data_IF_975469294272
#
_entry.id   IF_975469294272
#
_cell.length_a   1.000
_cell.length_b   1.000
_cell.length_c   1.000
_cell.angle_alpha   90.00
_cell.angle_beta   90.00
_cell.angle_gamma   90.00
#
_symmetry.space_group_name_H-M   'P 1'
#
loop_
_entity.id
_entity.type
_entity.pdbx_description
1 polymer ?
#
# COMPACT_ATOMS: atom_id res chain seq x y z
N UNK A 1 -3.09 -22.31 -47.17
CA UNK A 1 -4.01 -22.20 -46.39
C UNK A 1 -3.12 -21.97 -45.02
N UNK A 2 -3.00 -20.87 -44.18
CA UNK A 2 -2.73 -20.52 -42.70
C UNK A 2 -3.49 -20.66 -42.39
N UNK A 3 -4.01 -21.16 -41.45
CA UNK A 3 -5.01 -21.30 -40.34
C UNK A 3 -4.68 -19.91 -40.12
N UNK A 4 -5.75 -18.95 -39.72
CA UNK A 4 -6.25 -18.07 -39.78
C UNK A 4 -6.01 -17.84 -37.83
N UNK A 5 -4.76 -17.14 -37.38
CA UNK A 5 -4.45 -17.31 -36.21
C UNK A 5 -5.28 -15.95 -34.91
N UNK A 6 -6.12 -16.61 -34.47
CA UNK A 6 -7.15 -15.72 -33.19
C UNK A 6 -6.07 -14.60 -32.76
N UNK A 7 -6.46 -13.56 -32.52
CA UNK A 7 -5.96 -12.42 -32.23
C UNK A 7 -5.87 -12.62 -30.50
N UNK A 8 -4.42 -12.21 -30.23
CA UNK A 8 -4.25 -12.95 -28.54
C UNK A 8 -3.60 -11.38 -28.12
N UNK A 9 -4.36 -10.72 -27.41
CA UNK A 9 -3.82 -9.07 -26.70
C UNK A 9 -2.53 -9.48 -25.59
N UNK A 10 -2.47 -10.96 -25.36
CA UNK A 10 -1.28 -11.07 -24.64
C UNK A 10 0.06 -11.45 -25.57
N UNK A 11 0.02 -11.89 -26.47
CA UNK A 11 1.58 -12.47 -27.49
C UNK A 11 1.62 -11.04 -28.27
N UNK A 12 0.13 -10.99 -28.83
CA UNK A 12 0.02 -10.30 -30.15
C UNK A 12 0.21 -8.66 -30.08
N UNK A 13 0.54 -7.59 -30.65
CA UNK A 13 0.11 -5.83 -30.67
C UNK A 13 -1.54 -5.95 -31.50
N UNK A 14 -1.95 -4.87 -30.72
CA UNK A 14 -3.30 -4.95 -31.08
C UNK A 14 -2.72 -4.23 -32.58
N UNK A 15 -4.24 -4.63 -33.79
CA UNK A 15 -3.73 -4.17 -35.07
C UNK A 15 -4.07 -2.44 -35.18
N UNK A 16 -3.80 -2.08 -36.13
CA UNK A 16 -4.27 -0.05 -36.72
C UNK A 16 -5.78 -0.81 -36.67
N UNK A 17 -6.59 -0.26 -35.75
CA UNK A 17 -7.79 -0.04 -36.21
C UNK A 17 -8.55 1.55 -35.77
N UNK A 18 -9.61 1.92 -35.71
CA UNK A 18 -10.25 2.80 -35.96
C UNK A 18 -10.00 3.64 -34.25
N UNK A 19 -10.21 3.29 -33.21
CA UNK A 19 -9.54 3.17 -31.89
C UNK A 19 -7.97 3.23 -31.66
N UNK A 20 -7.39 3.82 -32.09
CA UNK A 20 -6.04 3.90 -31.93
C UNK A 20 -5.62 3.47 -30.24
N UNK A 21 -6.68 4.35 -29.43
CA UNK A 21 -6.06 4.46 -27.86
C UNK A 21 -6.07 2.69 -27.42
N UNK A 22 -6.30 1.57 -27.72
CA UNK A 22 -6.34 0.19 -27.76
C UNK A 22 -5.05 -0.43 -27.57
N UNK A 23 -4.44 0.01 -28.63
CA UNK A 23 -2.80 0.16 -28.25
C UNK A 23 -1.89 0.52 -27.46
N UNK A 24 -2.26 1.67 -26.84
CA UNK A 24 -1.99 1.85 -25.62
C UNK A 24 -2.13 1.60 -24.08
N UNK A 25 -3.70 1.15 -24.28
CA UNK A 25 -4.38 0.80 -23.53
C UNK A 25 -3.63 -0.70 -23.06
N UNK A 26 -3.44 -1.45 -24.07
CA UNK A 26 -2.68 -2.87 -24.35
C UNK A 26 -1.22 -2.55 -23.39
N UNK A 27 -0.40 -1.69 -23.97
CA UNK A 27 0.80 -1.25 -23.43
C UNK A 27 0.80 -0.90 -21.70
N UNK A 28 -0.22 -0.34 -21.62
CA UNK A 28 -0.44 -0.41 -19.74
C UNK A 28 -0.51 -1.27 -19.50
N UNK A 29 -1.68 -2.34 -19.77
CA UNK A 29 -2.08 -2.95 -19.11
C UNK A 29 -0.65 -4.36 -19.19
N UNK A 30 -0.12 -4.41 -19.97
CA UNK A 30 0.92 -5.37 -20.07
C UNK A 30 2.39 -4.75 -19.16
N UNK A 31 2.34 -3.49 -19.14
CA UNK A 31 3.33 -3.03 -18.37
C UNK A 31 3.53 -3.36 -16.26
N UNK A 32 2.04 -3.91 -16.71
CA UNK A 32 1.58 -4.02 -14.99
C UNK A 32 2.10 -5.07 -14.67
N UNK A 33 2.41 -6.04 -15.74
CA UNK A 33 2.26 -7.54 -15.82
C UNK A 33 4.09 -7.63 -16.05
N UNK A 34 4.91 -6.68 -16.47
CA UNK A 34 6.20 -7.08 -16.51
C UNK A 34 7.07 -8.11 -15.98
N UNK A 35 6.71 -8.72 -14.96
CA UNK A 35 7.13 -9.59 -14.06
C UNK A 35 6.59 -11.10 -14.42
N UNK A 36 5.61 -11.08 -15.14
CA UNK A 36 4.87 -12.38 -15.13
C UNK A 36 5.26 -12.72 -16.56
N UNK A 37 5.33 -13.97 -16.76
CA UNK A 37 5.37 -15.37 -17.66
C UNK A 37 4.46 -14.89 -18.67
N UNK A 38 3.89 -15.42 -19.83
CA UNK A 38 2.75 -15.72 -20.82
C UNK A 38 2.05 -16.88 -20.09
N UNK A 39 2.61 -18.03 -19.81
CA UNK A 39 1.80 -18.96 -18.68
C UNK A 39 0.86 -18.51 -17.17
N UNK A 40 1.86 -17.56 -16.90
CA UNK A 40 1.36 -17.05 -15.84
C UNK A 40 -0.36 -16.53 -15.85
N UNK A 41 -0.06 -15.38 -17.02
CA UNK A 41 -1.27 -14.50 -17.20
C UNK A 41 -2.19 -15.35 -18.20
N UNK A 42 -1.96 -16.37 -18.68
CA UNK A 42 -3.10 -17.61 -19.16
C UNK A 42 -3.97 -18.36 -17.77
N UNK A 43 -2.98 -18.67 -17.07
CA UNK A 43 -3.61 -18.94 -15.76
C UNK A 43 -4.25 -18.23 -15.10
N UNK A 44 -4.05 -16.78 -14.74
CA UNK A 44 -4.41 -16.03 -14.25
C UNK A 44 -6.13 -15.18 -15.14
N UNK A 45 -6.09 -15.68 -16.28
CA UNK A 45 -6.76 -15.26 -17.30
C UNK A 45 -8.16 -16.11 -17.02
N UNK A 46 -8.05 -17.45 -17.09
CA UNK A 46 -8.87 -18.89 -16.81
C UNK A 46 -9.17 -19.17 -15.29
N UNK A 47 -8.13 -18.27 -14.16
CA UNK A 47 -8.68 -18.25 -12.87
C UNK A 47 -10.03 -17.01 -12.54
N UNK A 48 -9.86 -15.64 -13.66
CA UNK A 48 -10.39 -14.88 -13.66
C UNK A 48 -11.81 -15.48 -14.19
N UNK A 49 -11.90 -16.25 -15.05
CA UNK A 49 -13.17 -16.76 -15.91
C UNK A 49 -14.04 -17.95 -14.78
N UNK A 50 -13.33 -18.40 -14.36
CA UNK A 50 -13.60 -19.09 -12.87
C UNK A 50 -14.39 -18.28 -12.08
N UNK A 51 -13.72 -17.23 -11.58
CA UNK A 51 -13.96 -16.46 -10.45
C UNK A 51 -15.31 -15.69 -10.52
N UNK A 52 -15.63 -14.86 -11.81
CA UNK A 52 -16.66 -14.64 -11.99
C UNK A 52 -17.46 -15.54 -12.23
N UNK A 53 -17.72 -16.41 -12.73
CA UNK A 53 -18.80 -17.73 -12.08
C UNK A 53 -19.14 -18.04 -11.67
N UNK A 54 -18.05 -18.09 -10.70
CA UNK A 54 -18.38 -19.16 -9.23
C UNK A 54 -18.91 -17.51 -8.56
N UNK A 55 -18.59 -16.71 -9.08
CA UNK A 55 -19.66 -15.43 -7.77
C UNK A 55 -21.25 -15.12 -8.43
N UNK A 56 -21.07 -14.97 -9.81
CA UNK A 56 -22.42 -14.98 -10.03
C UNK A 56 -23.20 -16.65 -9.71
N UNK A 57 -22.95 -17.32 -9.48
CA UNK A 57 -23.54 -18.75 -9.10
C UNK A 57 -24.11 -18.31 -7.51
N UNK A 58 -22.78 -17.97 -7.28
CA UNK A 58 -22.95 -17.83 -5.88
C UNK A 58 -24.01 -16.97 -5.26
N UNK A 59 -24.18 -15.56 -6.34
CA UNK A 59 -24.73 -15.01 -5.51
C UNK A 59 -26.51 -14.84 -6.29
N UNK A 60 -26.67 -16.27 -7.07
CA UNK A 60 -27.59 -16.71 -7.77
C UNK A 60 -28.17 -17.63 -6.71
N UNK A 61 -27.75 -18.45 -5.92
CA UNK A 61 -27.58 -19.53 -4.94
C UNK A 61 -28.27 -18.87 -3.59
N UNK A 62 -27.59 -17.68 -3.56
CA UNK A 62 -27.90 -16.99 -2.50
C UNK A 62 -29.83 -16.14 -2.46
N UNK A 63 -29.48 -15.94 -3.47
CA UNK A 63 -30.75 -15.37 -3.61
C UNK A 63 -32.08 -16.37 -3.92
N UNK A 64 -31.80 -17.24 -4.34
CA UNK A 64 -32.68 -18.47 -4.19
C UNK A 64 -33.03 -19.02 -2.99
N UNK A 65 -32.00 -19.08 -2.17
CA UNK A 65 -32.41 -19.19 -0.90
C UNK A 65 -33.30 -17.75 -0.44
N UNK A 66 -32.80 -16.63 -0.57
CA UNK A 66 -33.96 -15.84 0.29
C UNK A 66 -35.03 -15.65 -0.37
N UNK A 67 -35.46 -15.91 -1.93
CA UNK A 67 -36.85 -15.52 -2.30
C UNK A 67 -37.47 -17.19 -1.21
N UNK A 68 -36.76 -18.23 -1.05
CA UNK A 68 -37.48 -19.40 -0.69
C UNK A 68 -37.79 -18.78 0.89
N UNK A 69 -36.76 -18.32 2.11
CA UNK A 69 -36.98 -18.06 2.97
C UNK A 69 -38.53 -17.18 3.28
N UNK A 70 -38.02 -16.34 1.80
CA UNK A 70 -39.05 -14.54 2.18
C UNK A 70 -40.45 -15.02 2.07
N UNK A 71 -41.12 -15.89 1.01
CA UNK A 71 -41.78 -16.06 0.17
C UNK A 71 -42.22 -15.50 -1.00
N UNK A 72 -40.87 -15.32 -1.55
CA UNK A 72 -41.07 -13.85 -2.94
C UNK A 72 -41.62 -13.86 -3.64
N UNK A 73 -42.06 -12.94 -4.58
CA UNK A 73 -42.92 -12.70 -5.55
C UNK A 73 -42.77 -13.48 -6.41
N UNK A 74 -41.42 -14.18 -6.96
CA UNK A 74 -41.27 -14.58 -8.58
C UNK A 74 -41.73 -16.47 -8.29
N UNK A 75 -41.77 -16.99 -6.72
CA UNK A 75 -42.60 -18.49 -6.72
C UNK A 75 -43.73 -18.58 -6.89
N UNK A 76 -44.63 -17.27 -7.28
CA UNK A 76 -45.75 -17.05 -8.68
C UNK A 76 -45.78 -18.35 -9.46
N UNK A 77 -44.74 -18.19 -10.53
CA UNK A 77 -44.05 -18.92 -11.48
C UNK A 77 -44.15 -20.25 -11.34
N UNK A 78 -43.97 -20.75 -10.16
CA UNK A 78 -44.26 -22.29 -9.99
C UNK A 78 -44.81 -22.51 -9.14
N UNK A 79 -45.60 -24.29 -9.50
CA UNK A 79 -46.67 -24.65 -8.73
C UNK A 79 -46.34 -24.95 -7.29
N UNK A 80 -47.41 -25.32 -6.22
CA UNK A 80 -46.94 -25.19 -4.89
C UNK A 80 -46.15 -26.07 -4.46
N UNK A 81 -46.07 -27.74 -5.34
CA UNK A 81 -44.88 -28.64 -5.37
C UNK A 81 -43.71 -28.14 -5.28
N UNK A 82 -43.26 -27.02 -6.21
CA UNK A 82 -42.18 -27.05 -7.22
C UNK A 82 -41.82 -26.01 -6.42
N UNK A 83 -42.23 -25.51 -5.20
CA UNK A 83 -41.76 -23.91 -4.34
C UNK A 83 -40.48 -24.53 -3.98
N UNK A 84 -39.09 -25.11 -4.25
CA UNK A 84 -38.10 -25.39 -3.63
C UNK A 84 -36.89 -24.58 -4.27
N UNK A 85 -35.92 -25.02 -3.93
CA UNK A 85 -34.40 -24.24 -4.19
C UNK A 85 -34.19 -24.89 -5.59
N UNK A 86 -34.68 -26.19 -5.55
CA UNK A 86 -34.68 -26.81 -6.99
C UNK A 86 -35.38 -26.37 -8.04
N UNK A 87 -36.79 -26.31 -7.60
CA UNK A 87 -37.62 -25.81 -8.58
C UNK A 87 -37.77 -24.19 -8.92
N UNK A 88 -36.77 -23.45 -7.90
CA UNK A 88 -36.30 -22.26 -8.87
C UNK A 88 -34.72 -21.76 -9.55
N UNK A 89 -34.24 -22.91 -8.88
CA UNK A 89 -33.03 -23.30 -9.95
C UNK A 89 -33.47 -23.44 -11.64
N UNK A 90 -34.44 -24.45 -11.44
CA UNK A 90 -34.93 -24.92 -12.86
C UNK A 90 -35.60 -23.57 -13.59
N UNK A 91 -36.39 -22.79 -12.77
CA UNK A 91 -37.10 -21.84 -13.31
C UNK A 91 -35.93 -20.39 -14.26
N UNK A 92 -35.02 -20.63 -13.35
CA UNK A 92 -34.32 -20.10 -13.19
C UNK A 92 -33.21 -19.94 -14.85
N UNK A 93 -32.65 -21.41 -14.82
CA UNK A 93 -32.09 -21.88 -15.96
C UNK A 93 -32.52 -22.50 -17.08
N UNK A 94 -34.35 -22.26 -17.44
CA UNK A 94 -35.05 -22.97 -18.56
C UNK A 94 -35.54 -22.03 -18.88
N UNK A 95 -36.53 -20.94 -17.91
CA UNK A 95 -37.55 -20.14 -18.26
C UNK A 95 -37.10 -18.71 -17.92
N UNK A 96 -35.89 -18.36 -17.37
CA UNK A 96 -35.59 -16.88 -17.67
C UNK A 96 -36.12 -15.97 -18.43
N UNK A 97 -36.39 -16.35 -19.81
CA UNK A 97 -37.09 -15.03 -21.20
C UNK A 97 -38.44 -14.97 -20.24
N UNK A 98 -39.30 -16.12 -19.77
CA UNK A 98 -40.20 -15.85 -19.13
C UNK A 98 -41.05 -15.04 -18.37
N UNK A 99 -40.02 -14.74 -17.87
CA UNK A 99 -39.88 -13.47 -16.27
C UNK A 99 -39.19 -12.74 -16.25
N UNK A 100 -40.32 -11.32 -15.50
CA UNK A 100 -39.15 -10.23 -16.06
C UNK A 100 -38.29 -10.00 -15.70
N UNK A 101 -37.23 -9.36 -16.20
CA UNK A 101 -35.65 -9.44 -15.45
C UNK A 101 -35.84 -8.83 -13.87
N UNK A 102 -36.63 -7.77 -13.99
CA UNK A 102 -36.69 -6.66 -13.09
C UNK A 102 -37.45 -7.51 -11.60
N UNK A 103 -38.40 -8.89 -11.79
CA UNK A 103 -38.00 -10.14 -10.45
C UNK A 103 -37.17 -11.19 -10.49
N UNK A 104 -35.66 -10.68 -11.07
CA UNK A 104 -34.76 -11.84 -11.48
C UNK A 104 -33.48 -10.67 -10.95
N UNK A 105 -33.72 -10.01 -9.49
CA UNK A 105 -32.80 -9.03 -9.22
C UNK A 105 -31.55 -9.85 -8.33
N UNK A 106 -30.37 -10.23 -9.16
CA UNK A 106 -29.29 -10.83 -8.63
C UNK A 106 -28.54 -10.65 -9.42
N UNK A 107 -26.85 -10.49 -9.16
CA UNK A 107 -25.70 -10.20 -10.28
C UNK A 107 -26.09 -11.37 -11.37
N UNK A 108 -25.44 -11.10 -12.05
CA UNK A 108 -25.40 -11.86 -13.85
C UNK A 108 -24.54 -11.00 -14.84
N UNK A 109 -24.43 -11.91 -15.43
CA UNK A 109 -23.10 -11.65 -17.00
C UNK A 109 -24.22 -10.26 -17.64
N UNK A 110 -25.14 -9.82 -17.57
CA UNK A 110 -26.22 -9.12 -18.52
C UNK A 110 -26.42 -8.15 -17.44
N UNK A 111 -25.91 -7.92 -16.33
CA UNK A 111 -26.67 -6.62 -15.39
C UNK A 111 -25.16 -6.15 -14.48
N UNK A 112 -23.87 -7.02 -14.83
CA UNK A 112 -22.96 -6.66 -13.49
C UNK A 112 -22.14 -6.55 -14.68
N UNK A 113 -21.12 -5.51 -14.27
CA UNK A 113 -19.82 -5.08 -15.30
C UNK A 113 -18.70 -5.92 -15.02
N UNK A 114 -17.87 -6.51 -16.25
CA UNK A 114 -16.62 -7.41 -15.59
C UNK A 114 -15.98 -6.70 -14.69
N UNK A 115 -15.76 -5.67 -14.54
CA UNK A 115 -14.83 -5.47 -13.42
C UNK A 115 -15.55 -5.33 -11.85
N UNK A 116 -16.72 -5.14 -11.34
CA UNK A 116 -17.35 -5.38 -10.59
C UNK A 116 -17.51 -6.68 -9.99
N UNK A 117 -18.03 -7.76 -11.13
CA UNK A 117 -17.97 -9.47 -10.82
C UNK A 117 -16.71 -9.43 -10.28
N UNK A 118 -15.39 -9.07 -11.09
CA UNK A 118 -14.02 -9.64 -10.49
C UNK A 118 -13.81 -8.65 -9.27
N UNK A 119 -14.04 -7.86 -8.96
CA UNK A 119 -13.64 -6.93 -7.79
C UNK A 119 -14.19 -7.68 -6.98
N UNK A 120 -15.56 -8.10 -6.55
CA UNK A 120 -16.22 -8.62 -5.55
C UNK A 120 -15.88 -10.33 -5.44
N UNK A 121 -15.52 -10.61 -6.87
CA UNK A 121 -15.21 -12.22 -6.39
C UNK A 121 -13.83 -12.10 -5.57
N UNK A 122 -12.93 -11.39 -5.98
CA UNK A 122 -11.46 -11.16 -5.35
C UNK A 122 -11.61 -10.90 -3.70
N UNK A 123 -12.76 -10.51 -3.29
CA UNK A 123 -12.56 -10.09 -2.16
C UNK A 123 -12.91 -11.43 -0.81
N UNK A 124 -13.10 -12.57 -1.40
CA UNK A 124 -13.06 -13.82 -1.00
C UNK A 124 -12.90 -14.90 -1.16
N UNK A 125 -11.58 -14.42 -2.22
CA UNK A 125 -10.88 -15.41 -2.55
C UNK A 125 -9.16 -15.09 -1.94
N UNK A 126 -8.44 -16.44 -2.21
CA UNK A 126 -7.24 -16.15 -1.09
C UNK A 126 -6.43 -16.33 -2.80
N UNK A 127 -5.50 -14.86 -2.77
CA UNK A 127 -4.65 -14.61 -4.36
C UNK A 127 -3.33 -15.44 -4.40
N UNK A 128 -2.97 -16.42 -3.23
CA UNK A 128 -1.66 -16.83 -3.02
C UNK A 128 -2.13 -18.57 -3.88
N UNK A 129 -2.20 -18.61 -5.24
CA UNK A 129 -2.01 -19.15 -6.22
C UNK A 129 -0.83 -20.40 -6.29
N UNK A 130 -0.87 -21.40 -6.48
CA UNK A 130 0.27 -22.31 -6.47
C UNK A 130 0.49 -21.95 -8.15
N UNK A 131 -0.27 -21.85 -9.31
CA UNK A 131 0.19 -21.56 -10.26
C UNK A 131 0.30 -19.68 -10.44
N UNK A 132 -0.36 -19.20 -9.65
CA UNK A 132 0.31 -17.25 -10.03
C UNK A 132 0.49 -16.63 -7.91
N UNK A 133 1.96 -17.65 -7.78
CA UNK A 133 1.95 -17.23 -6.83
C UNK A 133 2.22 -15.84 -6.86
N UNK A 134 2.27 -15.33 -5.36
CA UNK A 134 2.10 -13.69 -4.65
C UNK A 134 1.64 -12.66 -5.47
N UNK A 135 0.00 -13.05 -6.20
CA UNK A 135 -0.44 -12.21 -7.05
C UNK A 135 -0.96 -11.52 -6.23
N UNK A 136 -1.35 -10.31 -7.25
CA UNK A 136 -1.23 -8.59 -6.93
C UNK A 136 -2.81 -8.52 -7.55
N UNK A 137 -3.45 -8.20 -6.39
CA UNK A 137 -5.07 -7.65 -7.03
C UNK A 137 -4.80 -6.97 -8.42
N UNK A 138 -4.11 -6.25 -8.34
CA UNK A 138 -4.51 -5.14 -9.69
C UNK A 138 -4.00 -5.78 -10.78
N UNK A 139 -2.62 -7.38 -10.95
CA UNK A 139 -2.35 -8.05 -11.78
C UNK A 139 -3.89 -8.67 -12.64
N UNK A 140 -4.48 -9.21 -11.62
CA UNK A 140 -5.41 -9.83 -12.20
C UNK A 140 -6.66 -8.71 -12.75
N UNK A 141 -6.75 -7.58 -12.32
CA UNK A 141 -7.40 -6.72 -13.30
C UNK A 141 -6.50 -6.02 -14.21
N UNK A 142 -5.85 -6.16 -14.67
CA UNK A 142 -4.62 -6.05 -15.82
C UNK A 142 -5.04 -7.36 -16.75
N UNK A 143 -4.79 -8.19 -16.39
CA UNK A 143 -5.07 -9.68 -17.37
C UNK A 143 -6.95 -9.29 -17.51
N UNK A 144 -7.43 -9.06 -17.13
CA UNK A 144 -8.99 -8.54 -17.73
C UNK A 144 -8.84 -7.95 -18.49
N UNK A 145 -7.98 -6.39 -18.46
CA UNK A 145 -8.40 -5.63 -19.51
C UNK A 145 -7.64 -6.33 -20.70
N UNK A 146 -6.53 -7.27 -20.63
CA UNK A 146 -5.91 -8.07 -21.92
C UNK A 146 -7.02 -8.90 -22.45
N UNK A 147 -7.64 -9.71 -21.56
CA UNK A 147 -8.73 -10.82 -22.07
C UNK A 147 -9.71 -9.93 -23.17
N UNK A 148 -10.38 -8.81 -22.26
CA UNK A 148 -11.24 -7.98 -23.23
C UNK A 148 -10.71 -6.85 -24.26
N UNK A 149 -9.13 -6.44 -24.72
CA UNK A 149 -9.17 -6.50 -25.87
C UNK A 149 -9.11 -7.47 -26.39
N UNK A 150 -8.25 -8.38 -26.22
CA UNK A 150 -8.70 -9.64 -27.21
C UNK A 150 -10.21 -9.85 -27.68
N UNK A 151 -10.94 -10.28 -26.91
CA UNK A 151 -12.79 -9.99 -27.27
C UNK A 151 -13.28 -9.09 -28.24
N UNK A 152 -12.77 -7.90 -27.80
CA UNK A 152 -13.09 -6.59 -28.87
C UNK A 152 -12.12 -6.30 -30.07
N UNK A 153 -10.84 -6.99 -29.89
CA UNK A 153 -10.82 -6.79 -31.53
C UNK A 153 -11.42 -8.25 -32.09
N UNK A 154 -11.36 -9.14 -31.91
CA UNK A 154 -11.81 -10.40 -32.25
C UNK A 154 -13.81 -9.95 -33.15
N UNK A 155 -13.92 -9.39 -31.80
CA UNK A 155 -15.34 -9.14 -32.31
C UNK A 155 -15.65 -8.21 -33.67
N UNK A 156 -14.49 -6.85 -33.84
CA UNK A 156 -14.33 -5.88 -34.51
C UNK A 156 -13.91 -6.64 -35.92
N UNK A 157 -13.11 -7.55 -35.75
CA UNK A 157 -12.77 -8.33 -37.31
C UNK A 157 -13.37 -9.78 -37.61
N UNK A 158 -14.48 -10.30 -36.99
CA UNK A 158 -15.00 -11.40 -36.76
C UNK A 158 -16.20 -11.41 -38.35
N UNK A 159 -16.41 -12.13 -39.01
CA UNK A 159 -17.21 -12.39 -40.03
C UNK A 159 -18.75 -12.19 -39.88
N UNK A 160 -18.65 -12.99 -38.20
CA UNK A 160 -19.80 -13.85 -37.80
C UNK A 160 -21.60 -12.62 -37.50
N UNK A 161 -21.39 -11.69 -38.60
CA UNK A 161 -22.58 -10.61 -38.24
C UNK A 161 -23.87 -11.53 -38.66
N UNK A 162 -25.22 -11.16 -38.30
CA UNK A 162 -26.33 -11.21 -39.14
C UNK A 162 -26.45 -10.88 -40.38
N UNK A 163 -27.16 -11.47 -41.56
CA UNK A 163 -27.25 -10.56 -42.46
C UNK A 163 -27.87 -9.55 -42.59
N UNK A 164 -29.04 -9.18 -41.68
CA UNK A 164 -29.74 -8.34 -41.47
C UNK A 164 -28.62 -6.63 -41.04
N UNK A 165 -27.87 -7.17 -40.78
CA UNK A 165 -27.26 -5.78 -39.89
C UNK A 165 -26.21 -5.52 -41.37
N UNK A 166 -25.59 -5.25 -41.91
CA UNK A 166 -24.83 -5.67 -43.11
C UNK A 166 -25.01 -3.97 -43.56
N UNK A 167 -26.04 -3.16 -43.72
CA UNK A 167 -26.64 -1.83 -43.91
C UNK A 167 -26.02 -1.07 -43.44
N UNK A 168 -25.78 -1.12 -41.58
CA UNK A 168 -25.30 -0.60 -40.80
C UNK A 168 -23.88 -0.84 -40.11
N UNK A 169 -23.29 -1.71 -40.66
CA UNK A 169 -22.73 -2.66 -40.07
C UNK A 169 -20.72 -2.11 -39.27
N UNK A 170 -20.46 -0.79 -40.18
CA UNK A 170 -19.45 -0.16 -39.93
C UNK A 170 -19.65 0.94 -38.31
N UNK A 171 -20.89 0.80 -38.29
CA UNK A 171 -21.33 1.74 -37.44
C UNK A 171 -21.63 1.07 -36.00
N UNK A 172 -22.54 -0.23 -36.24
CA UNK A 172 -22.70 -0.78 -35.21
C UNK A 172 -21.37 -1.76 -34.83
N UNK A 173 -20.01 -2.12 -35.25
CA UNK A 173 -18.97 -2.24 -35.33
C UNK A 173 -18.35 -1.44 -34.10
N UNK A 174 -18.24 0.02 -34.84
CA UNK A 174 -17.60 1.11 -34.11
C UNK A 174 -18.07 1.51 -32.76
N UNK A 175 -19.45 1.11 -32.82
CA UNK A 175 -20.27 1.54 -31.45
C UNK A 175 -19.63 0.31 -30.25
N UNK A 176 -20.01 -1.02 -30.61
CA UNK A 176 -19.17 -2.18 -30.20
C UNK A 176 -17.98 -2.07 -29.41
N UNK A 177 -17.39 -1.83 -30.59
CA UNK A 177 -15.73 -1.03 -30.33
C UNK A 177 -15.40 -0.11 -29.71
N UNK A 178 -16.32 1.16 -29.61
CA UNK A 178 -16.18 2.10 -28.79
C UNK A 178 -16.82 1.42 -27.03
N UNK A 179 -17.64 1.53 -26.99
CA UNK A 179 -17.87 0.45 -25.42
C UNK A 179 -16.98 -0.07 -24.86
N UNK A 180 -16.35 -0.87 -25.78
CA UNK A 180 -15.33 -1.78 -24.98
C UNK A 180 -14.51 -0.92 -24.68
N UNK A 181 -14.10 -0.41 -25.71
CA UNK A 181 -12.47 0.51 -25.47
C UNK A 181 -12.88 1.31 -23.91
N UNK A 182 -14.03 1.84 -23.96
CA UNK A 182 -14.60 3.00 -22.49
C UNK A 182 -14.22 1.87 -21.41
N UNK A 183 -14.73 0.81 -21.34
CA UNK A 183 -14.69 -0.47 -20.48
C UNK A 183 -13.16 -0.67 -20.39
N UNK A 184 -12.48 -0.97 -21.39
CA UNK A 184 -11.06 -1.24 -21.06
C UNK A 184 -10.34 -0.26 -20.40
N UNK A 185 -10.35 0.75 -20.77
CA UNK A 185 -9.73 2.35 -20.31
C UNK A 185 -9.88 2.32 -18.85
N UNK A 186 -11.16 2.29 -18.44
CA UNK A 186 -11.66 1.73 -17.03
C UNK A 186 -10.66 0.87 -16.27
N UNK A 187 -11.07 -0.33 -16.70
CA UNK A 187 -10.10 -1.41 -16.46
C UNK A 187 -8.86 -1.04 -15.56
N UNK A 188 -8.22 -0.44 -17.09
CA UNK A 188 -6.75 -0.45 -16.90
C UNK A 188 -6.41 0.88 -16.14
N UNK A 189 -7.46 2.07 -16.04
CA UNK A 189 -7.14 2.88 -14.82
C UNK A 189 -7.13 2.62 -13.62
N UNK A 190 -8.00 1.58 -13.18
CA UNK A 190 -9.01 0.59 -11.76
C UNK A 190 -6.97 0.39 -11.49
N UNK A 191 -6.57 -0.50 -12.07
CA UNK A 191 -5.43 -1.45 -12.04
C UNK A 191 -4.52 -0.64 -11.58
N UNK A 192 -3.90 0.53 -12.24
CA UNK A 192 -2.87 1.17 -12.16
C UNK A 192 -3.07 2.06 -10.71
N UNK A 193 -4.84 2.33 -10.51
CA UNK A 193 -4.89 3.24 -9.16
C UNK A 193 -4.72 2.59 -8.14
N UNK A 194 -4.89 1.05 -8.40
CA UNK A 194 -4.38 -0.35 -7.49
C UNK A 194 -3.18 -0.49 -7.26
N UNK A 195 -2.14 -0.41 -8.27
CA UNK A 195 -0.83 -0.34 -8.29
C UNK A 195 -0.40 0.78 -7.24
N UNK A 196 -0.82 1.62 -7.67
CA UNK A 196 -0.47 2.64 -7.02
C UNK A 196 -0.55 2.99 -5.40
N UNK A 197 -1.87 2.83 -5.25
CA UNK A 197 -2.42 2.68 -3.89
C UNK A 197 -1.55 1.53 -3.40
N UNK A 198 -0.68 0.54 -3.79
CA UNK A 198 0.18 -0.42 -3.01
C UNK A 198 1.60 -0.24 -3.16
N UNK A 199 1.81 1.02 -4.17
CA UNK A 199 3.05 1.42 -3.52
C UNK A 199 3.02 2.43 -2.51
N UNK A 200 2.04 3.30 -2.92
CA UNK A 200 2.04 4.52 -1.49
C UNK A 200 1.82 3.16 0.13
N UNK A 201 0.97 2.48 0.38
CA UNK A 201 0.83 1.50 1.24
C UNK A 201 2.42 0.95 1.95
N UNK A 202 3.23 0.45 0.53
CA UNK A 202 4.41 -0.31 1.07
C UNK A 202 5.34 0.59 1.55
N UNK A 203 5.44 2.61 1.09
CA UNK A 203 6.36 3.54 1.44
C UNK A 203 5.95 3.67 2.84
N UNK A 204 4.64 4.26 2.59
CA UNK A 204 4.54 4.28 4.37
C UNK A 204 4.68 3.25 5.35
N UNK A 205 4.53 2.11 4.82
CA UNK A 205 4.94 1.20 5.86
C UNK A 205 6.41 1.39 6.27
N UNK A 206 7.17 1.51 5.18
CA UNK A 206 9.06 1.48 5.26
C UNK A 206 9.58 2.97 6.44
N UNK A 207 7.83 4.00 5.55
CA UNK A 207 8.63 5.19 6.90
C UNK A 207 8.29 5.22 8.14
N UNK A 208 7.50 4.35 8.52
CA UNK A 208 6.64 4.08 9.96
C UNK A 208 7.81 2.65 10.73
N UNK A 209 8.45 2.21 10.16
CA UNK A 209 9.76 1.07 10.51
C UNK A 209 10.97 1.87 10.62
N UNK A 210 11.30 3.02 9.58
CA UNK A 210 12.00 3.41 10.19
C UNK A 210 12.00 4.27 11.29
N UNK A 211 10.83 5.01 11.44
CA UNK A 211 10.43 6.10 12.07
C UNK A 211 10.53 5.14 13.79
N UNK A 212 9.89 4.16 13.82
CA UNK A 212 10.35 2.99 14.68
C UNK A 212 11.29 2.51 15.31
N UNK A 213 12.61 2.55 14.57
CA UNK A 213 14.06 2.45 15.04
C UNK A 213 14.72 3.77 15.18
N UNK A 214 14.58 4.90 14.19
CA UNK A 214 14.73 6.02 14.63
C UNK A 214 15.01 7.27 15.78
N UNK A 215 13.36 6.99 16.24
CA UNK A 215 12.88 7.58 17.77
C UNK A 215 13.85 6.84 18.60
N UNK A 216 13.70 6.01 19.03
CA UNK A 216 14.78 5.14 20.08
C UNK A 216 15.85 5.98 20.19
N UNK A 217 16.94 6.07 19.26
CA UNK A 217 17.88 6.47 18.81
C UNK A 217 18.39 7.86 19.73
N UNK A 218 17.24 8.92 18.22
CA UNK A 218 16.92 10.02 18.45
C UNK A 218 16.82 10.37 20.39
N UNK A 219 15.92 9.49 20.99
CA UNK A 219 15.73 9.82 22.42
C UNK A 219 17.04 9.63 23.29
N UNK A 220 17.43 8.58 23.09
CA UNK A 220 18.73 8.07 24.11
C UNK A 220 20.06 9.20 23.44
N UNK A 221 20.05 10.30 22.06
CA UNK A 221 21.09 11.24 22.21
C UNK A 221 20.64 12.26 22.92
N UNK A 222 19.57 12.47 22.18
CA UNK A 222 18.98 13.40 23.63
C UNK A 222 19.19 13.54 25.50
N UNK A 223 19.33 12.46 25.37
CA UNK A 223 18.92 12.32 26.97
C UNK A 223 20.89 12.06 27.01
N UNK A 224 21.59 11.64 26.74
CA UNK A 224 23.26 11.30 26.32
C UNK A 224 23.16 13.31 26.52
N UNK A 225 23.01 14.05 25.48
CA UNK A 225 23.38 15.53 25.03
C UNK A 225 22.97 15.92 26.49
N UNK A 226 21.72 15.88 27.55
CA UNK A 226 20.99 16.19 28.29
C UNK A 226 21.93 15.82 29.95
N UNK A 227 22.87 14.96 29.69
CA UNK A 227 23.31 14.71 30.74
C UNK A 227 24.74 14.95 30.90
N UNK A 228 25.17 14.91 29.64
CA UNK A 228 26.82 15.72 28.82
C UNK A 228 26.77 17.31 29.68
N UNK A 229 25.34 18.26 29.10
CA UNK A 229 25.36 19.21 29.31
C UNK A 229 24.84 19.52 31.12
N UNK A 230 24.25 18.73 31.82
CA UNK A 230 24.24 19.10 32.95
C UNK A 230 25.19 18.61 34.09
N UNK A 231 26.47 17.57 33.27
CA UNK A 231 27.83 17.46 33.97
C UNK A 231 28.63 18.78 33.71
N UNK A 232 28.90 19.24 32.36
CA UNK A 232 29.72 20.74 31.77
C UNK A 232 28.96 21.68 32.98
N UNK A 233 28.12 21.92 33.12
CA UNK A 233 27.74 22.91 33.83
C UNK A 233 27.75 22.75 35.48
N UNK A 234 28.05 21.48 35.96
CA UNK A 234 27.87 21.26 37.24
C UNK A 234 29.57 21.31 37.46
N UNK A 235 30.79 20.87 36.41
CA UNK A 235 31.87 21.11 36.15
C UNK A 235 32.04 22.73 36.35
N UNK A 236 31.80 23.76 35.35
CA UNK A 236 31.70 24.93 35.46
C UNK A 236 31.25 25.41 36.60
N UNK A 237 30.30 25.44 37.02
CA UNK A 237 29.99 26.01 38.95
C UNK A 237 31.26 25.39 39.73
N UNK A 238 31.29 24.23 40.01
CA UNK A 238 32.63 23.83 40.88
C UNK A 238 34.24 24.51 40.34
N UNK A 239 34.37 24.87 39.25
CA UNK A 239 35.31 25.77 38.94
C UNK A 239 35.31 27.12 39.40
N UNK A 240 33.98 27.60 39.26
CA UNK A 240 34.10 28.62 39.56
C UNK A 240 33.34 29.31 41.23
N UNK A 241 33.71 27.79 41.86
CA UNK A 241 33.42 28.38 42.96
C UNK A 241 35.06 28.15 43.96
N UNK A 242 35.74 27.13 43.36
CA UNK A 242 37.40 26.59 43.51
C UNK A 242 38.21 28.31 42.91
N UNK A 243 37.67 28.85 41.79
CA UNK A 243 38.23 30.12 41.34
C UNK A 243 38.10 31.22 42.29
N UNK A 244 36.95 31.30 43.32
CA UNK A 244 36.69 32.50 44.19
C UNK A 244 37.47 32.27 45.39
N UNK A 245 37.21 30.61 45.95
CA UNK A 245 38.06 30.32 46.78
C UNK A 245 39.73 30.71 46.94
N UNK A 246 40.08 30.30 45.10
CA UNK A 246 41.52 30.72 45.56
C UNK A 246 41.44 32.38 45.27
N UNK A 247 40.71 33.12 44.90
CA UNK A 247 41.26 34.67 44.60
C UNK A 247 40.89 35.01 46.68
N UNK A 248 40.07 34.61 47.12
CA UNK A 248 39.56 34.73 48.87
C UNK A 248 41.25 34.34 49.53
N UNK A 249 41.56 33.26 48.99
CA UNK A 249 42.93 33.03 49.46
C UNK A 249 44.57 33.19 49.34
N UNK A 250 43.94 33.87 48.21
CA UNK A 250 44.98 34.43 48.21
C UNK A 250 45.23 36.19 48.05
N UNK A 251 44.30 36.21 48.41
CA UNK A 251 44.14 38.26 49.32
C UNK A 251 44.40 37.94 50.54
N UNK A 252 43.48 36.63 51.18
CA UNK A 252 44.21 36.26 53.08
C UNK A 252 44.92 36.57 52.69
N UNK A 253 46.28 36.19 52.26
CA UNK A 253 48.00 35.69 51.89
C UNK A 253 48.08 36.90 51.64
N UNK A 254 48.34 38.07 50.92
CA UNK A 254 48.18 39.14 51.24
C UNK A 254 48.67 40.22 52.34
N UNK A 255 47.03 39.67 53.24
CA UNK A 255 46.40 40.58 53.96
C UNK A 255 47.47 40.25 55.04
N UNK A 256 47.61 39.12 55.37
CA UNK A 256 47.91 38.19 56.95
C UNK A 256 49.10 37.06 56.73
N UNK A 257 49.73 37.32 55.84
CA UNK A 257 50.65 35.88 55.50
C UNK A 257 51.98 36.05 56.13
N UNK A 258 52.50 37.37 56.54
CA UNK A 258 53.55 38.07 57.14
C UNK A 258 53.47 37.24 58.27
N UNK A 259 52.20 37.26 59.46
CA UNK A 259 51.43 36.00 60.36
C UNK A 259 51.81 34.87 60.67
N UNK A 260 52.24 34.40 60.01
CA UNK A 260 52.91 32.83 59.67
C UNK A 260 54.25 32.91 59.45
N UNK A 261 54.66 31.62 59.93
CA UNK A 261 55.88 31.72 59.62
C UNK A 261 56.60 30.93 58.60
N UNK A 262 56.09 30.34 57.59
CA UNK A 262 55.86 30.01 56.35
C UNK A 262 54.64 29.73 55.70
N UNK A 263 54.85 29.62 54.18
CA UNK A 263 53.42 29.06 53.34
C UNK A 263 52.83 28.10 53.97
N UNK A 264 54.13 27.32 54.29
CA UNK A 264 53.39 25.45 54.59
C UNK A 264 52.26 26.01 56.12
N UNK A 265 52.88 26.66 57.07
CA UNK A 265 52.28 27.21 58.53
C UNK A 265 51.38 27.97 57.67
N UNK A 266 50.84 28.51 56.94
CA UNK A 266 49.79 29.23 55.76
C UNK A 266 48.42 28.53 55.74
N UNK A 267 48.78 27.27 55.00
CA UNK A 267 48.05 26.29 53.96
C UNK A 267 47.88 25.60 55.54
N UNK A 268 48.33 24.95 55.98
CA UNK A 268 47.95 24.07 57.32
C UNK A 268 47.35 24.55 58.32
N UNK A 269 47.05 25.83 58.59
CA UNK A 269 46.39 26.55 59.53
C UNK A 269 44.72 26.82 58.20
N UNK A 270 44.61 27.07 57.31
CA UNK A 270 43.90 27.91 56.43
C UNK A 270 43.04 26.89 55.66
N UNK A 271 43.53 25.98 55.23
CA UNK A 271 43.34 25.27 54.28
C UNK A 271 41.58 25.07 54.19
N UNK A 272 41.27 24.49 55.62
CA UNK A 272 40.12 24.57 55.54
C UNK A 272 38.86 25.31 55.63
N UNK A 273 39.71 26.32 56.13
CA UNK A 273 38.53 27.52 55.70
C UNK A 273 38.09 28.07 54.35
N UNK A 274 38.82 27.38 53.39
CA UNK A 274 38.59 27.59 51.69
C UNK A 274 37.88 26.27 51.42
N UNK A 275 37.63 25.30 52.01
CA UNK A 275 37.12 23.64 51.38
C UNK A 275 38.41 23.42 50.44
N UNK A 276 39.65 23.39 50.85
CA UNK A 276 40.69 22.95 49.53
C UNK A 276 41.84 22.02 50.72
N UNK A 277 42.50 21.07 49.87
CA UNK A 277 43.88 20.43 50.87
C UNK A 277 44.63 21.09 50.82
N UNK A 278 45.15 21.24 51.90
CA UNK A 278 46.70 22.06 52.31
C UNK A 278 47.89 21.54 51.46
N UNK A 279 47.43 20.86 50.23
CA UNK A 279 49.08 20.37 49.41
C UNK A 279 48.00 21.72 48.14
N UNK A 280 46.63 21.45 47.65
CA UNK A 280 46.33 23.05 46.56
C UNK A 280 46.46 24.73 47.17
N UNK A 281 46.01 24.60 48.69
CA UNK A 281 46.34 25.96 49.29
C UNK A 281 47.63 26.05 48.81
N UNK A 282 48.79 25.41 49.61
CA UNK A 282 50.31 25.47 49.07
C UNK A 282 50.57 26.17 47.93
N UNK A 283 50.25 25.33 47.21
CA UNK A 283 50.80 25.80 45.25
C UNK A 283 50.31 26.74 44.99
N UNK A 284 48.54 26.88 45.39
CA UNK A 284 47.66 28.55 44.80
C UNK A 284 49.14 29.48 45.26
N UNK A 285 49.33 29.93 46.26
CA UNK A 285 50.26 30.52 46.96
C UNK A 285 51.56 30.38 46.93
N UNK A 286 52.08 29.45 46.36
CA UNK A 286 53.57 29.16 45.84
C UNK A 286 54.09 29.92 44.62
N UNK A 287 52.60 29.66 43.34
CA UNK A 287 52.35 29.90 42.17
C UNK A 287 52.40 31.73 42.24
N UNK A 288 51.33 32.58 43.17
CA UNK A 288 50.92 33.48 42.68
C UNK A 288 52.05 34.49 43.74
N UNK A 289 53.47 33.83 44.22
CA UNK A 289 54.57 34.64 44.90
C UNK A 289 55.34 34.26 43.68
N UNK A 290 55.53 33.19 43.02
CA UNK A 290 56.17 32.95 41.79
C UNK A 290 56.36 34.37 40.41
N UNK A 291 54.51 34.19 40.36
CA UNK A 291 54.13 35.44 39.06
C UNK A 291 54.63 36.52 39.93
N UNK A 292 54.86 37.12 40.62
CA UNK A 292 54.61 38.40 41.55
C UNK A 292 56.53 38.90 41.17
N UNK A 293 57.41 37.92 40.76
CA UNK A 293 58.56 37.94 40.64
C UNK A 293 58.95 38.58 39.31
#
# INVERSE_FOLDING_TARGET
MSADKEFDAITDEVPYLEIYRLRGLQARAKLMLDRRSESEIRVASSTIEWLVNEYFYTQQEAWIRRQIENGGAVLRHLRSEDRTEHGLRELVEERRSGIDPDELDFPSEENTEPLEALEDALKEFDLDDQDFPDAKFYEYVAVLALTLITRAVQTYQGEDWPTVLWVGQPMSRMTVLGNEAVDIMEIVCRAEQLQDSLEVRKRIKFFLLDNEKGIPERIEELAKQKVSLAASLAASARHKETSQSKFKALLCWRSTGSNFSSRAAFARNKHKDYGVTERTLYGWVADHERRKV
#
